data_IF_258819815819
#
_entry.id   IF_258819815819
#
_cell.length_a   1.000
_cell.length_b   1.000
_cell.length_c   1.000
_cell.angle_alpha   90.00
_cell.angle_beta   90.00
_cell.angle_gamma   90.00
#
_symmetry.space_group_name_H-M   'P 1'
#
loop_
_entity.id
_entity.type
_entity.pdbx_description
1 polymer ?
#
# COMPACT_ATOMS: atom_id res chain seq x y z
N UNK A 1 -32.40 0.34 -26.47
CA UNK A 1 -33.02 -0.42 -25.99
C UNK A 1 -31.47 -1.46 -25.61
N UNK A 2 -31.67 -1.59 -24.24
CA UNK A 2 -30.01 -2.59 -23.76
C UNK A 2 -30.66 -4.32 -24.45
N UNK A 3 -29.03 -4.80 -24.13
CA UNK A 3 -28.73 -5.76 -24.43
C UNK A 3 -29.72 -6.57 -23.68
N UNK A 4 -29.65 -6.46 -22.58
CA UNK A 4 -30.99 -7.05 -21.78
C UNK A 4 -32.15 -6.83 -21.72
N UNK A 5 -32.74 -5.88 -22.18
CA UNK A 5 -33.95 -5.98 -22.48
C UNK A 5 -34.45 -6.99 -23.95
N UNK A 6 -33.26 -7.19 -24.91
CA UNK A 6 -33.57 -7.71 -26.13
C UNK A 6 -34.00 -9.49 -25.64
N UNK A 7 -32.53 -9.94 -24.46
CA UNK A 7 -32.52 -11.19 -23.92
C UNK A 7 -33.71 -11.57 -22.93
N UNK A 8 -34.39 -10.59 -22.81
CA UNK A 8 -35.48 -11.23 -22.24
C UNK A 8 -36.88 -11.87 -22.46
N UNK A 9 -36.59 -11.35 -24.01
CA UNK A 9 -37.86 -11.87 -24.93
C UNK A 9 -37.92 -13.67 -25.28
N UNK A 10 -35.76 -13.91 -25.21
CA UNK A 10 -35.93 -15.03 -25.46
C UNK A 10 -36.08 -16.31 -24.58
N UNK A 11 -36.50 -17.49 -25.22
CA UNK A 11 -36.40 -18.86 -24.46
C UNK A 11 -34.96 -19.17 -23.94
N UNK A 12 -35.39 -20.03 -22.83
CA UNK A 12 -34.27 -20.57 -22.39
C UNK A 12 -33.18 -21.35 -23.19
N UNK A 13 -34.11 -22.02 -23.47
CA UNK A 13 -33.15 -22.94 -24.93
C UNK A 13 -32.40 -22.22 -26.22
N UNK A 14 -33.37 -20.57 -26.37
CA UNK A 14 -32.60 -19.59 -27.20
C UNK A 14 -31.53 -18.80 -26.09
N UNK A 15 -31.13 -18.83 -25.26
CA UNK A 15 -30.61 -18.36 -24.57
C UNK A 15 -29.22 -18.99 -24.62
N UNK A 16 -29.38 -20.48 -24.23
CA UNK A 16 -28.07 -21.44 -24.22
C UNK A 16 -27.71 -21.45 -25.40
N UNK A 17 -28.48 -21.45 -26.46
CA UNK A 17 -28.02 -21.15 -28.01
C UNK A 17 -27.02 -20.11 -28.18
N UNK A 18 -27.44 -18.92 -27.82
CA UNK A 18 -26.92 -17.54 -28.17
C UNK A 18 -25.15 -17.40 -27.03
N UNK A 19 -25.45 -18.36 -25.83
CA UNK A 19 -24.37 -18.38 -24.85
C UNK A 19 -23.42 -19.01 -25.72
N UNK A 20 -23.75 -20.26 -26.16
CA UNK A 20 -22.72 -21.05 -27.08
C UNK A 20 -22.30 -20.50 -28.05
N UNK A 21 -22.50 -19.30 -28.60
CA UNK A 21 -22.70 -18.49 -29.90
C UNK A 21 -21.20 -17.80 -29.82
N UNK A 22 -21.70 -17.18 -28.49
CA UNK A 22 -20.79 -15.71 -28.05
C UNK A 22 -19.76 -16.55 -27.60
N UNK A 23 -19.72 -17.63 -26.73
CA UNK A 23 -18.47 -18.67 -26.66
C UNK A 23 -17.50 -18.97 -27.88
N UNK A 24 -18.45 -19.71 -28.77
CA UNK A 24 -17.01 -19.75 -30.23
C UNK A 24 -16.53 -18.80 -30.33
N UNK A 25 -17.37 -17.36 -30.59
CA UNK A 25 -16.96 -15.76 -31.09
C UNK A 25 -15.29 -15.76 -30.35
N UNK A 26 -15.47 -16.47 -28.68
CA UNK A 26 -14.71 -15.56 -27.98
C UNK A 26 -13.29 -16.50 -28.27
N UNK A 27 -13.23 -18.28 -27.84
CA UNK A 27 -12.58 -19.35 -28.31
C UNK A 27 -11.54 -18.77 -30.22
N UNK A 28 -12.51 -18.23 -30.34
CA UNK A 28 -11.65 -18.01 -32.29
C UNK A 28 -10.74 -17.06 -32.17
N UNK A 29 -10.87 -16.17 -31.15
CA UNK A 29 -9.98 -14.87 -31.39
C UNK A 29 -9.82 -14.18 -30.30
N UNK A 30 -9.00 -14.69 -29.22
CA UNK A 30 -8.65 -13.73 -27.89
C UNK A 30 -7.87 -12.55 -27.75
N UNK A 31 -7.35 -12.44 -28.87
CA UNK A 31 -6.67 -11.04 -29.33
C UNK A 31 -7.44 -9.58 -30.01
N UNK A 32 -8.54 -9.78 -30.06
CA UNK A 32 -9.85 -8.96 -30.89
C UNK A 32 -9.62 -8.08 -29.66
N UNK A 33 -9.67 -6.53 -30.58
CA UNK A 33 -10.48 -5.44 -29.47
C UNK A 33 -11.94 -5.43 -29.41
N UNK A 34 -12.81 -6.86 -30.06
CA UNK A 34 -14.34 -7.42 -29.27
C UNK A 34 -14.38 -8.15 -28.35
N UNK A 35 -12.85 -8.42 -27.94
CA UNK A 35 -12.94 -9.65 -26.68
C UNK A 35 -13.67 -9.05 -25.36
N UNK A 36 -13.60 -7.83 -24.99
CA UNK A 36 -14.36 -6.62 -23.78
C UNK A 36 -15.65 -6.96 -24.13
N UNK A 37 -16.31 -6.59 -24.92
CA UNK A 37 -17.75 -6.26 -25.59
C UNK A 37 -18.30 -8.34 -25.41
N UNK A 38 -17.60 -8.89 -26.19
CA UNK A 38 -17.97 -10.41 -25.77
C UNK A 38 -18.15 -10.47 -24.56
N UNK A 39 -17.28 -10.56 -23.58
CA UNK A 39 -17.44 -11.11 -22.55
C UNK A 39 -18.73 -10.22 -21.53
N UNK A 40 -18.62 -8.65 -21.77
CA UNK A 40 -19.98 -8.04 -20.89
C UNK A 40 -20.77 -8.71 -21.86
N UNK A 41 -21.24 -9.02 -23.29
CA UNK A 41 -22.66 -9.61 -23.49
C UNK A 41 -22.64 -11.07 -22.65
N UNK A 42 -21.75 -12.04 -23.04
CA UNK A 42 -22.00 -13.46 -22.37
C UNK A 42 -22.15 -13.06 -20.56
N UNK A 43 -21.44 -12.01 -20.05
CA UNK A 43 -21.92 -11.59 -18.71
C UNK A 43 -23.17 -11.17 -18.31
N UNK A 44 -23.93 -10.65 -19.42
CA UNK A 44 -25.57 -10.17 -19.70
C UNK A 44 -26.34 -11.51 -19.61
N UNK A 45 -26.24 -12.19 -20.53
CA UNK A 45 -26.40 -13.52 -20.53
C UNK A 45 -27.06 -14.52 -19.59
N UNK A 46 -25.94 -14.62 -18.96
CA UNK A 46 -25.81 -15.32 -18.12
C UNK A 46 -26.20 -14.59 -16.77
N UNK A 47 -26.24 -13.43 -16.70
CA UNK A 47 -27.58 -12.97 -15.42
C UNK A 47 -28.92 -12.51 -15.93
N UNK A 48 -29.00 -12.58 -17.31
CA UNK A 48 -30.59 -12.97 -17.32
C UNK A 48 -31.13 -14.54 -17.39
N UNK A 49 -30.24 -15.19 -17.91
CA UNK A 49 -30.58 -16.65 -17.49
C UNK A 49 -30.67 -17.19 -16.18
N UNK A 50 -29.65 -16.56 -15.26
CA UNK A 50 -29.58 -16.52 -13.78
C UNK A 50 -30.90 -15.78 -13.08
N UNK A 51 -31.35 -14.64 -13.44
CA UNK A 51 -32.99 -13.73 -13.36
C UNK A 51 -34.04 -14.77 -13.52
N UNK A 52 -33.78 -15.40 -14.86
CA UNK A 52 -35.01 -16.57 -14.75
C UNK A 52 -35.54 -17.64 -14.09
N UNK A 53 -33.65 -17.78 -13.57
CA UNK A 53 -34.09 -19.35 -13.17
C UNK A 53 -33.87 -19.28 -11.38
N UNK A 54 -34.86 -19.81 -10.60
CA UNK A 54 -34.86 -20.15 -8.79
C UNK A 54 -33.28 -20.40 -8.32
N UNK A 55 -33.22 -21.16 -9.26
CA UNK A 55 -31.84 -21.97 -9.13
C UNK A 55 -31.17 -22.04 -9.99
N UNK A 56 -29.63 -22.02 -10.06
CA UNK A 56 -29.00 -22.34 -11.59
C UNK A 56 -29.57 -24.05 -11.67
N UNK A 57 -30.01 -23.95 -12.99
CA UNK A 57 -29.55 -25.47 -13.62
C UNK A 57 -28.49 -26.46 -13.65
N UNK A 58 -28.30 -27.59 -13.88
CA UNK A 58 -27.35 -28.14 -14.22
C UNK A 58 -26.67 -27.73 -15.65
N UNK A 59 -27.34 -27.31 -16.26
CA UNK A 59 -26.62 -26.86 -17.87
C UNK A 59 -25.84 -25.58 -17.33
N UNK A 60 -26.83 -24.33 -16.97
CA UNK A 60 -26.03 -23.68 -16.39
C UNK A 60 -24.63 -23.70 -15.63
N UNK A 61 -24.58 -24.73 -14.73
CA UNK A 61 -23.97 -24.73 -13.92
C UNK A 61 -22.21 -25.05 -14.71
N UNK A 62 -22.75 -26.42 -15.55
CA UNK A 62 -21.74 -26.64 -16.82
C UNK A 62 -21.32 -25.62 -17.42
N UNK A 63 -21.97 -24.38 -18.28
CA UNK A 63 -21.62 -23.53 -18.93
C UNK A 63 -20.72 -22.47 -18.19
N UNK A 64 -20.63 -22.33 -16.75
CA UNK A 64 -20.10 -21.61 -16.05
C UNK A 64 -18.95 -22.16 -15.53
N UNK A 65 -18.87 -23.42 -15.28
CA UNK A 65 -17.73 -24.23 -14.95
C UNK A 65 -16.82 -23.90 -16.58
N UNK A 66 -17.39 -24.24 -17.93
CA UNK A 66 -16.31 -23.88 -19.01
C UNK A 66 -16.10 -22.72 -19.56
N UNK A 67 -16.70 -21.50 -18.59
CA UNK A 67 -16.56 -19.95 -18.80
C UNK A 67 -15.49 -19.70 -18.27
N UNK A 68 -15.11 -20.56 -16.93
CA UNK A 68 -14.31 -19.94 -15.77
C UNK A 68 -12.88 -20.34 -16.64
N UNK A 69 -13.16 -22.17 -16.76
CA UNK A 69 -11.57 -23.32 -17.21
C UNK A 69 -11.23 -22.34 -18.99
N UNK A 70 -12.27 -21.90 -19.64
CA UNK A 70 -11.59 -22.26 -21.32
C UNK A 70 -11.70 -21.13 -21.26
N UNK A 71 -12.38 -20.03 -20.92
CA UNK A 71 -12.43 -18.40 -21.28
C UNK A 71 -11.67 -17.52 -20.36
N UNK A 72 -12.04 -17.31 -19.06
CA UNK A 72 -11.39 -16.05 -18.15
C UNK A 72 -9.86 -16.73 -17.94
N UNK A 73 -9.34 -17.75 -17.15
CA UNK A 73 -8.39 -18.38 -17.22
C UNK A 73 -7.32 -18.44 -18.31
N UNK A 74 -7.83 -18.67 -19.22
CA UNK A 74 -6.88 -18.73 -20.30
C UNK A 74 -6.81 -16.81 -20.27
N UNK A 75 -7.12 -16.30 -21.16
CA UNK A 75 -7.42 -14.51 -20.76
C UNK A 75 -6.38 -14.19 -19.99
N UNK A 76 -6.91 -14.44 -18.94
CA UNK A 76 -5.98 -13.68 -17.32
C UNK A 76 -4.60 -14.52 -17.67
N UNK A 77 -4.08 -15.40 -18.46
CA UNK A 77 -2.64 -15.69 -18.70
C UNK A 77 -2.23 -15.54 -19.92
N UNK A 78 -2.57 -14.30 -20.77
CA UNK A 78 -2.64 -14.23 -21.65
C UNK A 78 -1.65 -12.94 -21.51
N UNK A 79 -0.23 -12.53 -21.47
CA UNK A 79 0.18 -11.29 -22.19
C UNK A 79 0.34 -10.16 -22.47
N UNK A 80 -0.59 -10.21 -23.12
CA UNK A 80 -1.00 -8.52 -23.12
C UNK A 80 -2.33 -8.35 -22.55
N UNK A 81 -2.85 -8.84 -21.63
CA UNK A 81 -4.07 -8.61 -20.70
C UNK A 81 -2.95 -7.73 -19.38
N UNK A 82 -2.00 -7.97 -18.88
CA UNK A 82 -1.32 -6.76 -18.65
C UNK A 82 -1.40 -5.74 -19.04
N UNK A 83 -1.43 -5.37 -19.98
CA UNK A 83 -1.43 -4.27 -20.65
C UNK A 83 -2.85 -3.47 -20.89
N UNK A 84 -3.98 -4.46 -20.92
CA UNK A 84 -5.54 -3.79 -21.15
C UNK A 84 -6.33 -4.33 -19.72
N UNK A 85 -6.16 -3.05 -19.28
CA UNK A 85 -6.93 -2.90 -17.62
C UNK A 85 -8.39 -3.03 -17.93
N UNK A 86 -8.96 -2.87 -19.17
CA UNK A 86 -9.97 -2.73 -19.12
C UNK A 86 -10.44 -4.62 -19.53
N UNK A 87 -10.09 -4.70 -20.29
CA UNK A 87 -10.29 -6.00 -20.54
C UNK A 87 -9.56 -7.30 -19.64
N UNK A 88 -8.92 -6.98 -18.51
CA UNK A 88 -8.59 -7.49 -17.29
C UNK A 88 -9.47 -7.66 -16.63
N UNK A 89 -10.38 -5.95 -16.35
CA UNK A 89 -11.20 -5.50 -15.21
C UNK A 89 -12.35 -6.76 -15.75
N UNK A 90 -13.05 -6.83 -16.93
CA UNK A 90 -14.00 -7.66 -17.23
C UNK A 90 -13.68 -8.61 -17.06
N UNK A 91 -12.78 -9.32 -17.66
CA UNK A 91 -12.53 -10.81 -17.36
C UNK A 91 -12.39 -11.24 -15.52
N UNK A 92 -12.09 -10.71 -14.67
CA UNK A 92 -12.15 -10.95 -13.48
C UNK A 92 -12.76 -10.79 -13.12
N UNK A 93 -14.36 -9.58 -13.48
CA UNK A 93 -15.36 -9.35 -12.89
C UNK A 93 -16.18 -10.36 -13.76
N UNK A 94 -16.38 -11.04 -14.33
CA UNK A 94 -16.94 -12.02 -15.33
C UNK A 94 -16.39 -13.42 -14.39
N UNK A 95 -15.25 -13.59 -14.24
CA UNK A 95 -14.99 -15.15 -13.82
C UNK A 95 -15.79 -15.11 -12.36
N UNK A 96 -15.35 -13.55 -11.40
CA UNK A 96 -15.77 -13.74 -10.34
C UNK A 96 -17.61 -14.19 -10.44
N UNK A 97 -18.24 -13.46 -10.98
CA UNK A 97 -19.66 -13.43 -11.06
C UNK A 97 -20.12 -15.11 -11.23
N UNK A 98 -18.91 -15.47 -12.48
CA UNK A 98 -19.35 -16.88 -12.67
C UNK A 98 -19.40 -17.93 -11.54
N UNK A 99 -18.04 -17.78 -10.46
CA UNK A 99 -17.85 -18.63 -9.60
C UNK A 99 -18.88 -18.19 -8.49
N UNK A 100 -19.44 -16.71 -8.14
CA UNK A 100 -20.85 -16.92 -7.04
C UNK A 100 -21.95 -17.57 -7.51
N UNK A 101 -22.52 -17.86 -9.06
CA UNK A 101 -23.40 -18.54 -9.15
C UNK A 101 -23.01 -19.84 -9.32
N UNK A 102 -22.07 -20.64 -9.10
CA UNK A 102 -21.91 -22.09 -8.88
C UNK A 102 -22.36 -22.02 -7.30
N UNK A 103 -22.69 -21.17 -6.45
CA UNK A 103 -22.52 -21.25 -5.38
C UNK A 103 -21.62 -22.22 -4.53
N UNK A 104 -20.80 -22.14 -4.96
CA UNK A 104 -19.24 -22.63 -4.47
C UNK A 104 -18.28 -21.12 -3.62
N UNK A 105 -18.86 -21.11 -2.65
CA UNK A 105 -18.21 -19.43 -1.89
C UNK A 105 -16.66 -19.91 -1.56
N UNK A 106 -16.04 -21.23 -1.22
CA UNK A 106 -15.20 -21.98 -1.20
C UNK A 106 -14.63 -21.49 -2.73
N UNK A 107 -14.82 -21.66 -3.70
CA UNK A 107 -13.69 -21.60 -5.05
C UNK A 107 -13.61 -19.45 -4.59
N UNK A 108 -14.03 -18.82 -4.49
CA UNK A 108 -13.83 -17.02 -4.30
C UNK A 108 -12.98 -17.51 -3.23
N UNK A 109 -12.41 -18.16 -2.17
CA UNK A 109 -11.15 -17.46 -1.22
C UNK A 109 -10.35 -18.57 -1.81
N UNK A 110 -10.49 -20.13 -2.55
CA UNK A 110 -9.85 -20.83 -3.03
C UNK A 110 -8.92 -20.00 -4.47
N UNK A 111 -9.84 -19.44 -4.99
CA UNK A 111 -9.41 -18.28 -5.92
C UNK A 111 -8.08 -17.15 -5.30
N UNK A 112 -8.71 -16.72 -4.05
CA UNK A 112 -7.98 -15.72 -3.71
C UNK A 112 -6.43 -16.35 -3.02
N UNK A 113 -6.15 -17.41 -2.56
CA UNK A 113 -5.26 -18.62 -2.10
C UNK A 113 -4.62 -18.65 -2.99
N UNK A 114 -5.18 -19.55 -4.15
CA UNK A 114 -4.10 -19.36 -6.20
C UNK A 114 -3.35 -17.84 -5.89
N UNK A 115 -4.30 -17.29 -6.48
CA UNK A 115 -3.69 -16.08 -6.64
C UNK A 115 -2.59 -15.34 -5.23
N UNK A 116 -2.85 -15.72 -4.37
CA UNK A 116 -1.73 -15.37 -3.23
C UNK A 116 -0.50 -16.29 -4.13
N UNK A 117 -0.85 -17.62 -3.73
CA UNK A 117 0.55 -18.56 -3.96
C UNK A 117 1.23 -18.48 -5.24
N UNK A 118 0.68 -17.67 -6.17
CA UNK A 118 0.90 -17.10 -7.60
C UNK A 118 2.13 -16.30 -7.51
N UNK A 119 1.57 -15.12 -6.73
CA UNK A 119 2.43 -14.20 -6.10
C UNK A 119 3.63 -14.17 -5.21
N UNK A 120 2.96 -15.26 -4.58
CA UNK A 120 4.43 -16.00 -3.40
C UNK A 120 5.11 -16.71 -4.18
N UNK A 121 5.44 -17.58 -5.17
CA UNK A 121 6.23 -18.38 -5.73
C UNK A 121 7.29 -17.21 -6.99
N UNK A 122 5.81 -16.57 -7.57
CA UNK A 122 6.89 -15.23 -8.10
C UNK A 122 8.42 -14.63 -7.79
N UNK A 123 7.51 -14.37 -6.22
CA UNK A 123 9.05 -13.74 -5.16
C UNK A 123 10.05 -14.70 -4.93
N UNK A 124 9.58 -16.01 -4.53
CA UNK A 124 10.72 -17.03 -4.52
C UNK A 124 11.79 -17.45 -5.47
N UNK A 125 10.70 -17.49 -6.92
CA UNK A 125 11.49 -17.80 -8.36
C UNK A 125 12.31 -16.31 -8.40
N UNK A 126 12.39 -15.25 -7.95
CA UNK A 126 12.73 -13.82 -8.32
C UNK A 126 14.35 -13.88 -7.12
N UNK A 127 13.82 -14.46 -5.64
CA UNK A 127 14.81 -14.71 -4.42
C UNK A 127 16.01 -15.68 -5.05
N UNK A 128 15.45 -16.88 -5.95
CA UNK A 128 16.24 -17.60 -6.26
C UNK A 128 17.12 -17.65 -7.87
N UNK A 129 16.89 -16.53 -8.32
CA UNK A 129 17.07 -15.94 -10.01
C UNK A 129 17.66 -17.02 -10.67
N UNK A 130 15.98 -17.72 -9.95
CA UNK A 130 15.29 -18.78 -11.36
C UNK A 130 13.97 -17.81 -12.12
N UNK A 131 13.49 -18.52 -13.99
CA UNK A 131 12.39 -17.93 -14.22
C UNK A 131 11.09 -18.07 -13.49
N UNK A 132 10.21 -17.61 -13.47
CA UNK A 132 8.69 -17.56 -13.27
C UNK A 132 8.24 -18.32 -14.50
N UNK A 133 7.37 -19.67 -13.56
CA UNK A 133 7.22 -20.69 -14.79
C UNK A 133 6.22 -19.85 -16.47
N UNK A 134 6.71 -19.57 -16.92
CA UNK A 134 5.95 -19.03 -18.85
C UNK A 134 4.60 -19.47 -18.59
N UNK A 135 3.84 -19.76 -17.98
CA UNK A 135 2.59 -20.30 -18.27
C UNK A 135 1.83 -20.00 -16.66
N UNK A 136 2.36 -19.40 -16.09
CA UNK A 136 1.28 -18.54 -15.04
C UNK A 136 0.94 -17.51 -14.89
N UNK A 137 -0.47 -17.00 -14.46
CA UNK A 137 -1.03 -15.75 -14.41
C UNK A 137 0.63 -14.60 -13.39
N UNK A 138 0.01 -13.45 -14.34
CA UNK A 138 1.39 -12.44 -14.04
C UNK A 138 1.19 -12.28 -12.66
N UNK A 139 1.88 -11.95 -12.02
CA UNK A 139 2.17 -11.28 -10.32
C UNK A 139 1.03 -10.05 -10.15
N UNK A 140 1.17 -9.13 -11.01
CA UNK A 140 0.29 -8.10 -11.30
C UNK A 140 -0.92 -8.01 -11.42
N UNK A 141 -1.55 -9.09 -11.93
CA UNK A 141 -2.75 -9.48 -12.75
C UNK A 141 -3.49 -10.39 -10.98
N UNK A 142 -2.57 -11.17 -10.09
CA UNK A 142 -3.06 -11.75 -9.32
C UNK A 142 -3.40 -10.79 -8.27
N UNK A 143 -2.47 -9.77 -8.08
CA UNK A 143 -2.55 -8.55 -7.15
C UNK A 143 -4.14 -7.95 -7.41
N UNK A 144 -4.37 -7.08 -8.75
CA UNK A 144 -5.59 -6.83 -9.41
C UNK A 144 -7.04 -7.65 -8.81
N UNK A 145 -6.64 -9.24 -8.83
CA UNK A 145 -7.68 -9.91 -8.67
C UNK A 145 -8.28 -9.85 -7.57
N UNK A 146 -6.86 -9.71 -6.53
CA UNK A 146 -6.99 -9.38 -4.76
C UNK A 146 -7.58 -8.33 -4.63
N UNK A 147 -7.01 -7.69 -5.18
CA UNK A 147 -7.69 -5.73 -5.02
C UNK A 147 -9.01 -6.07 -5.37
N UNK A 148 -9.66 -6.85 -6.58
CA UNK A 148 -11.05 -7.04 -6.59
C UNK A 148 -12.06 -7.23 -5.90
N UNK A 149 -11.07 -8.74 -5.16
CA UNK A 149 -11.77 -9.60 -4.11
C UNK A 149 -12.06 -8.67 -2.90
N UNK A 150 -10.94 -8.14 -2.50
CA UNK A 150 -11.18 -7.18 -1.42
C UNK A 150 -12.59 -6.35 -1.00
N UNK A 151 -12.35 -5.84 -2.39
CA UNK A 151 -13.37 -4.32 -2.54
C UNK A 151 -15.23 -5.41 -2.80
N UNK A 152 -15.22 -6.50 -3.18
CA UNK A 152 -16.06 -7.27 -2.52
C UNK A 152 -16.53 -7.44 -1.52
N UNK A 153 -15.52 -8.04 -0.79
CA UNK A 153 -15.45 -8.13 0.63
C UNK A 153 -16.32 -7.48 1.77
N UNK A 154 -15.46 -6.12 1.18
CA UNK A 154 -16.03 -4.96 1.75
C UNK A 154 -17.29 -4.80 1.22
N UNK A 155 -18.08 -4.74 0.33
CA UNK A 155 -19.70 -4.80 0.07
C UNK A 155 -20.27 -5.84 0.61
N UNK A 156 -20.11 -6.95 1.04
CA UNK A 156 -20.74 -8.10 1.38
C UNK A 156 -20.77 -8.67 2.54
N UNK A 157 -19.85 -7.97 3.81
CA UNK A 157 -19.67 -8.18 4.46
C UNK A 157 -19.52 -9.37 5.43
N UNK A 158 -19.09 -10.61 4.81
CA UNK A 158 -18.81 -11.44 5.25
C UNK A 158 -17.57 -12.40 5.77
N UNK A 159 -17.43 -13.11 6.88
CA UNK A 159 -16.59 -13.34 7.89
C UNK A 159 -15.56 -14.17 7.32
N UNK A 160 -15.63 -15.04 6.30
CA UNK A 160 -15.00 -16.52 5.98
C UNK A 160 -13.54 -16.10 5.90
N UNK A 161 -13.12 -14.89 5.56
CA UNK A 161 -12.21 -14.36 5.40
C UNK A 161 -10.54 -14.54 6.04
N UNK A 162 -10.99 -14.58 7.28
CA UNK A 162 -9.72 -14.61 8.58
C UNK A 162 -8.63 -15.68 7.71
N UNK A 163 -8.61 -16.92 7.69
CA UNK A 163 -7.90 -17.69 6.80
C UNK A 163 -7.09 -17.03 6.20
N UNK A 164 -7.54 -16.62 5.01
CA UNK A 164 -7.21 -15.73 3.54
C UNK A 164 -6.36 -14.42 4.23
N UNK A 165 -6.54 -13.73 4.71
CA UNK A 165 -5.71 -12.98 5.64
C UNK A 165 -4.59 -13.26 6.19
N UNK A 166 -5.00 -14.36 7.34
CA UNK A 166 -3.38 -14.82 7.96
C UNK A 166 -2.23 -15.57 7.34
N UNK A 167 -2.68 -16.10 5.53
CA UNK A 167 -2.35 -16.65 5.12
C UNK A 167 -1.17 -15.84 3.87
N UNK A 168 -2.39 -14.48 3.75
CA UNK A 168 -1.86 -13.57 2.85
C UNK A 168 -0.90 -12.20 3.81
N UNK A 169 -1.08 -11.89 4.95
CA UNK A 169 0.19 -11.56 6.00
C UNK A 169 1.40 -12.18 5.85
N UNK A 170 1.65 -13.45 5.67
CA UNK A 170 2.68 -14.67 5.59
C UNK A 170 3.60 -13.85 4.34
N UNK A 171 2.21 -13.85 3.28
CA UNK A 171 2.84 -13.72 1.68
C UNK A 171 3.34 -11.89 1.48
N UNK A 172 2.78 -11.25 1.69
CA UNK A 172 2.72 -9.56 2.36
C UNK A 172 4.22 -9.35 3.07
N UNK A 173 4.88 -10.64 4.11
CA UNK A 173 5.77 -10.20 4.80
C UNK A 173 7.13 -10.30 3.98
N UNK A 174 6.58 -11.26 2.68
CA UNK A 174 7.33 -11.96 1.77
C UNK A 174 7.88 -10.52 0.52
N UNK A 175 6.71 -10.23 0.00
CA UNK A 175 6.82 -9.44 -1.23
C UNK A 175 7.55 -8.33 -0.47
N UNK A 176 7.17 -7.45 0.61
CA UNK A 176 7.74 -6.20 1.42
C UNK A 176 9.13 -6.92 1.60
N UNK A 177 9.58 -8.02 1.49
CA UNK A 177 11.00 -8.36 2.04
C UNK A 177 12.04 -8.20 0.72
N UNK A 178 11.28 -8.32 -0.55
CA UNK A 178 12.08 -8.45 -1.94
C UNK A 178 11.57 -7.17 -2.88
N UNK A 179 10.74 -6.83 -3.42
CA UNK A 179 10.14 -6.09 -3.93
C UNK A 179 11.56 -4.63 -4.95
N UNK A 180 11.25 -4.44 -5.64
CA UNK A 180 11.41 -3.11 -6.07
C UNK A 180 10.32 -1.90 -5.64
N UNK A 181 10.99 -0.88 -5.55
CA UNK A 181 9.75 -0.03 -4.75
C UNK A 181 8.64 0.48 -5.96
N UNK A 182 8.49 -0.08 -7.14
CA UNK A 182 7.01 0.26 -7.79
C UNK A 182 5.97 -1.03 -7.64
N UNK A 183 6.15 -2.47 -7.35
CA UNK A 183 5.26 -2.97 -7.06
C UNK A 183 5.04 -3.14 -5.63
N UNK A 184 5.74 -2.76 -4.66
CA UNK A 184 6.06 -2.93 -3.39
C UNK A 184 4.75 -1.18 -3.04
N UNK A 185 5.20 -0.33 -3.93
CA UNK A 185 4.17 0.89 -3.49
C UNK A 185 2.76 0.87 -4.24
N UNK A 186 2.22 -0.09 -5.21
CA UNK A 186 1.08 -0.35 -5.39
C UNK A 186 0.75 -1.38 -4.57
N UNK A 187 1.14 -2.37 -4.21
CA UNK A 187 0.77 -3.38 -3.06
C UNK A 187 0.38 -2.33 -1.65
N UNK A 188 1.53 -1.17 -0.99
CA UNK A 188 1.11 -0.97 -0.23
C UNK A 188 -0.10 0.75 -0.01
N UNK A 189 -0.01 0.88 -1.21
CA UNK A 189 -1.23 2.12 -1.36
C UNK A 189 -2.40 1.46 -1.97
N UNK A 190 -2.93 0.54 -2.80
CA UNK A 190 -4.36 -0.35 -3.43
C UNK A 190 -4.45 -1.08 -2.41
N UNK A 191 -3.49 -1.93 -1.89
CA UNK A 191 -4.44 -3.03 -1.13
C UNK A 191 -4.41 -3.59 0.32
N UNK A 192 -2.72 -2.65 0.69
CA UNK A 192 -3.29 -2.53 1.75
C UNK A 192 -4.07 -1.66 3.39
N UNK A 193 -4.66 -0.84 2.39
CA UNK A 193 -6.19 0.05 2.86
C UNK A 193 -7.07 -0.92 2.99
N UNK A 194 -7.20 -1.51 2.24
CA UNK A 194 -8.55 -2.80 1.72
C UNK A 194 -8.57 -3.55 2.93
N UNK A 195 -7.04 -4.18 2.75
CA UNK A 195 -6.75 -5.09 4.24
C UNK A 195 -7.68 -4.33 5.85
N UNK A 196 -6.92 -3.19 5.44
CA UNK A 196 -7.11 -2.65 6.85
C UNK A 196 -8.54 -2.31 7.07
N UNK A 197 -9.67 -2.01 5.99
CA UNK A 197 -10.86 -2.12 6.23
C UNK A 197 -11.99 -3.32 6.65
N UNK A 198 -11.05 -4.15 5.65
CA UNK A 198 -12.00 -5.63 5.88
C UNK A 198 -11.25 -6.61 7.10
N UNK A 199 -10.40 -5.99 7.61
CA UNK A 199 -9.85 -6.86 8.98
C UNK A 199 -10.46 -6.47 9.90
N UNK A 200 -10.56 -7.40 10.94
CA UNK A 200 -11.40 -7.42 12.55
C UNK A 200 -10.42 -6.32 13.08
N UNK A 201 -10.26 -5.53 14.04
CA UNK A 201 -9.34 -4.57 15.44
C UNK A 201 -8.19 -5.02 15.55
N UNK A 202 -8.25 -6.48 15.61
CA UNK A 202 -7.24 -7.66 16.69
C UNK A 202 -5.93 -7.83 15.77
N UNK A 203 -6.72 -8.22 14.72
CA UNK A 203 -6.21 -8.61 13.68
C UNK A 203 -5.45 -6.69 12.65
N UNK A 204 -6.15 -6.08 12.50
CA UNK A 204 -5.38 -4.46 12.22
C UNK A 204 -4.00 -4.39 13.36
N UNK A 205 -4.45 -4.48 14.27
CA UNK A 205 -3.06 -4.00 14.75
C UNK A 205 -2.02 -4.99 14.99
N UNK A 206 -2.54 -6.17 14.46
CA UNK A 206 -1.48 -7.10 14.64
C UNK A 206 -0.61 -6.73 12.93
N UNK A 207 -1.26 -6.87 12.34
CA UNK A 207 -1.10 -6.41 10.68
C UNK A 207 -0.08 -5.22 10.61
N UNK A 208 -0.59 -4.19 11.25
CA UNK A 208 0.20 -2.62 11.44
C UNK A 208 1.69 -2.72 12.74
N UNK A 209 1.71 -3.90 13.50
CA UNK A 209 3.14 -4.14 13.72
C UNK A 209 3.79 -4.92 13.16
N UNK A 210 3.39 -5.71 12.42
CA UNK A 210 4.22 -6.51 11.45
C UNK A 210 4.65 -5.68 10.60
N UNK A 211 3.89 -4.81 9.74
CA UNK A 211 4.12 -3.94 8.98
C UNK A 211 5.07 -2.85 9.09
N UNK A 212 5.24 -1.81 10.60
CA UNK A 212 6.61 -1.43 11.21
C UNK A 212 7.17 -2.65 11.61
N UNK A 213 7.65 -3.33 12.33
CA UNK A 213 8.79 -4.17 12.22
C UNK A 213 9.35 -4.57 10.69
N UNK A 214 8.90 -4.69 10.05
CA UNK A 214 9.36 -4.58 8.19
C UNK A 214 9.95 -3.14 8.23
N UNK A 215 9.12 -2.17 8.43
CA UNK A 215 9.91 -0.69 8.21
C UNK A 215 11.29 -0.99 9.33
N UNK A 216 11.70 -1.50 10.26
CA UNK A 216 12.13 -1.04 10.78
C UNK A 216 13.93 -2.20 10.27
N UNK A 217 13.27 -3.34 9.68
CA UNK A 217 14.31 -4.57 8.92
C UNK A 217 14.97 -3.39 7.49
N UNK A 218 14.15 -2.78 7.41
CA UNK A 218 14.92 -1.81 5.69
C UNK A 218 16.10 -0.98 6.58
N UNK A 219 16.21 -0.98 7.48
CA UNK A 219 17.24 0.00 8.39
C UNK A 219 18.14 -0.56 9.54
N UNK A 220 19.24 -0.72 9.28
CA UNK A 220 20.42 -1.05 10.19
C UNK A 220 20.79 0.03 10.81
N UNK A 221 20.45 0.21 12.45
CA UNK A 221 20.46 0.76 13.65
C UNK A 221 21.50 0.94 14.15
N UNK A 222 22.52 1.77 14.56
CA UNK A 222 23.73 1.98 14.59
C UNK A 222 23.70 2.82 15.77
N UNK A 223 23.97 3.00 17.21
CA UNK A 223 24.11 3.95 18.26
C UNK A 223 23.75 5.78 17.95
N UNK A 224 24.62 5.93 16.43
CA UNK A 224 24.53 7.24 16.18
C UNK A 224 23.68 7.34 15.02
N UNK A 225 24.05 6.38 13.93
CA UNK A 225 23.41 6.61 12.71
C UNK A 225 22.54 5.41 12.10
N UNK A 226 21.92 5.74 10.77
CA UNK A 226 21.46 4.77 10.15
C UNK A 226 21.51 4.57 8.94
N UNK A 227 22.00 3.07 8.34
CA UNK A 227 22.36 2.89 7.30
C UNK A 227 21.06 2.16 6.61
N UNK A 228 20.98 2.58 5.34
CA UNK A 228 19.58 1.58 4.63
C UNK A 228 20.20 0.77 3.48
N UNK A 229 20.08 -0.25 3.15
CA UNK A 229 19.66 -1.21 2.21
C UNK A 229 18.70 -0.87 1.53
N UNK A 230 17.63 -0.28 1.45
CA UNK A 230 16.49 -0.07 0.52
C UNK A 230 15.83 1.02 1.34
N UNK A 231 16.35 2.46 1.20
CA UNK A 231 15.53 3.20 1.93
C UNK A 231 13.90 3.49 1.51
N UNK A 232 13.97 4.00 -0.21
CA UNK A 232 12.66 4.47 -0.73
C UNK A 232 11.82 3.31 -0.32
N UNK A 233 11.42 1.99 0.03
CA UNK A 233 10.49 1.29 0.41
C UNK A 233 9.89 1.59 2.03
N UNK A 234 10.75 1.62 2.62
CA UNK A 234 11.49 1.94 4.19
C UNK A 234 10.34 3.03 4.36
N UNK A 235 10.94 4.30 3.60
CA UNK A 235 9.60 5.73 3.62
C UNK A 235 8.54 5.33 3.63
N UNK A 236 7.89 4.66 2.23
CA UNK A 236 6.82 4.96 1.62
C UNK A 236 5.89 4.16 2.53
N UNK A 237 6.56 2.45 3.18
CA UNK A 237 5.73 1.96 4.11
C UNK A 237 5.32 2.37 5.47
N UNK A 238 6.57 3.00 5.49
CA UNK A 238 6.48 4.31 7.09
C UNK A 238 4.88 5.51 6.78
N UNK A 239 5.57 5.86 5.47
CA UNK A 239 4.29 6.97 5.32
C UNK A 239 2.62 6.04 5.76
N UNK A 240 2.71 5.64 4.96
CA UNK A 240 1.15 4.43 4.79
C UNK A 240 0.60 3.95 6.33
N UNK A 241 1.50 3.31 6.52
CA UNK A 241 1.88 3.11 7.68
C UNK A 241 1.31 4.18 8.93
N UNK A 242 1.93 5.07 8.79
CA UNK A 242 1.65 6.28 9.60
C UNK A 242 0.37 7.20 9.44
N UNK A 243 -0.43 7.24 8.06
CA UNK A 243 -1.36 7.17 8.04
C UNK A 243 -2.40 6.26 8.36
N UNK A 244 -2.45 5.46 7.82
CA UNK A 244 -3.59 4.34 8.80
C UNK A 244 -3.75 4.18 9.82
N UNK A 245 -2.54 4.58 11.06
CA UNK A 245 -2.54 4.24 12.69
C UNK A 245 -2.76 5.93 13.08
N UNK A 246 -2.67 6.73 12.41
CA UNK A 246 -3.12 7.88 12.69
C UNK A 246 -4.75 8.13 12.08
N UNK A 247 -4.72 8.08 10.99
CA UNK A 247 -6.06 8.43 10.21
C UNK A 247 -7.53 7.83 10.75
N UNK A 248 -8.49 8.00 10.68
CA UNK A 248 -10.14 7.69 10.78
C UNK A 248 -10.73 8.08 12.37
N UNK A 249 -12.13 7.41 12.70
CA UNK A 249 -12.62 7.38 13.54
C UNK A 249 -12.52 6.34 14.62
N UNK A 250 -11.59 5.62 14.22
CA UNK A 250 -11.21 4.05 14.99
C UNK A 250 -9.72 4.24 15.90
N UNK A 251 -9.50 5.70 16.04
CA UNK A 251 -7.90 6.47 16.82
C UNK A 251 -7.75 5.42 17.90
N UNK A 252 -9.61 4.95 18.92
CA UNK A 252 -9.13 4.02 19.91
C UNK A 252 -8.75 3.21 20.03
N UNK A 253 -8.61 2.53 18.67
CA UNK A 253 -8.20 0.93 18.43
C UNK A 253 -6.85 1.33 18.92
N UNK A 254 -6.51 2.14 17.70
CA UNK A 254 -4.66 2.16 17.19
C UNK A 254 -4.15 2.85 18.12
N UNK A 255 -4.82 3.96 18.83
CA UNK A 255 -4.31 4.68 19.55
C UNK A 255 -2.48 4.14 20.90
N UNK A 256 -2.87 3.16 21.13
CA UNK A 256 -1.72 2.02 22.11
C UNK A 256 -0.93 1.75 21.17
N UNK A 257 -0.87 1.44 19.68
CA UNK A 257 0.12 0.88 19.00
C UNK A 257 0.85 2.10 18.65
N UNK A 258 0.14 3.50 17.98
CA UNK A 258 0.64 4.57 17.85
C UNK A 258 2.10 5.21 19.07
N UNK A 259 1.34 5.06 20.16
CA UNK A 259 1.83 5.32 21.31
C UNK A 259 3.09 4.52 21.69
N UNK A 260 3.07 3.76 21.30
CA UNK A 260 4.30 2.13 21.30
C UNK A 260 5.26 2.85 20.23
N UNK A 261 4.84 3.03 18.90
CA UNK A 261 5.64 3.17 17.74
C UNK A 261 6.29 4.64 17.72
N UNK A 262 5.28 5.55 18.67
CA UNK A 262 6.16 6.61 18.88
C UNK A 262 7.65 6.53 20.72
N UNK A 263 6.91 5.80 20.90
CA UNK A 263 8.07 5.57 22.33
C UNK A 263 9.40 4.95 21.85
N UNK A 264 9.31 4.09 20.70
CA UNK A 264 10.63 3.53 20.14
C UNK A 264 11.39 4.53 19.73
N UNK A 265 12.65 4.08 20.27
CA UNK A 265 14.17 5.04 19.48
C UNK A 265 14.49 5.30 18.04
N UNK A 266 13.90 3.99 17.45
CA UNK A 266 13.99 4.13 16.00
C UNK A 266 13.72 4.53 15.41
N UNK A 267 12.26 4.94 15.57
CA UNK A 267 11.27 6.10 14.86
C UNK A 267 11.89 6.79 14.60
N UNK A 268 12.24 7.67 15.48
CA UNK A 268 12.87 9.20 15.86
C UNK A 268 13.87 9.08 15.39
N UNK A 269 14.88 8.01 15.40
CA UNK A 269 16.31 7.44 14.48
C UNK A 269 15.97 7.56 13.03
N UNK A 270 14.71 6.86 12.67
CA UNK A 270 14.09 6.65 10.91
C UNK A 270 14.02 8.63 10.28
N UNK A 271 13.15 9.22 11.21
CA UNK A 271 12.84 10.23 10.68
C UNK A 271 13.51 11.69 10.60
N UNK A 272 14.67 11.26 12.00
CA UNK A 272 15.77 12.00 12.13
C UNK A 272 16.69 11.95 10.30
N UNK A 273 16.74 10.48 10.02
CA UNK A 273 18.19 10.79 9.25
C UNK A 273 17.43 10.67 8.43
N UNK A 274 15.82 10.45 7.33
CA UNK A 274 15.13 10.99 6.30
C UNK A 274 14.95 12.05 6.26
N UNK A 275 15.13 13.05 7.37
CA UNK A 275 14.98 14.56 7.33
C UNK A 275 16.52 15.39 7.01
N UNK A 276 17.01 14.63 6.88
CA UNK A 276 18.74 14.68 6.91
C UNK A 276 19.25 14.04 5.27
N UNK A 277 18.47 13.23 4.85
CA UNK A 277 18.71 12.46 3.54
C UNK A 277 19.01 13.15 2.03
N UNK A 278 19.62 12.97 1.58
CA UNK A 278 20.42 13.47 0.42
C UNK A 278 19.19 13.29 -1.07
N UNK A 279 18.71 12.76 -0.91
CA UNK A 279 17.52 12.24 -1.43
C UNK A 279 16.28 13.48 -1.00
N UNK A 280 15.34 14.20 -1.63
CA UNK A 280 14.69 15.06 -1.32
C UNK A 280 13.12 14.77 -1.13
N UNK A 281 13.07 13.36 -2.04
CA UNK A 281 11.44 12.25 -1.45
C UNK A 281 11.64 11.65 -0.44
N UNK A 282 12.86 11.11 -0.41
CA UNK A 282 13.20 10.37 1.95
C UNK A 282 12.49 12.11 2.60
N UNK A 283 13.14 12.67 2.42
CA UNK A 283 12.64 14.24 3.35
C UNK A 283 11.11 14.72 3.26
N UNK A 284 10.69 14.57 1.96
CA UNK A 284 9.18 15.04 1.60
C UNK A 284 8.44 13.86 2.55
N UNK A 285 9.15 12.44 2.68
CA UNK A 285 8.07 11.44 2.96
C UNK A 285 8.37 11.29 4.53
N UNK A 286 9.62 11.45 5.45
CA UNK A 286 9.89 11.74 6.54
C UNK A 286 9.17 12.87 7.35
N UNK A 287 9.26 14.48 6.29
CA UNK A 287 8.62 15.64 6.49
C UNK A 287 6.99 15.25 6.73
N UNK A 288 6.22 14.56 6.21
CA UNK A 288 4.86 13.92 5.97
C UNK A 288 4.63 13.10 7.58
N UNK A 289 5.67 12.26 7.22
CA UNK A 289 5.05 11.43 8.45
C UNK A 289 5.09 12.35 10.14
N UNK A 290 6.21 13.32 10.28
CA UNK A 290 6.09 13.75 11.13
C UNK A 290 5.30 14.95 11.14
N UNK A 291 4.33 15.57 10.16
CA UNK A 291 3.54 16.30 10.53
C UNK A 291 2.43 15.77 10.51
N UNK A 292 2.35 14.67 10.85
CA UNK A 292 1.51 13.62 10.66
C UNK A 292 1.29 13.20 12.19
N UNK A 293 2.19 13.33 12.94
CA UNK A 293 2.36 12.65 14.40
C UNK A 293 2.23 13.68 15.27
N UNK A 294 2.87 15.31 14.59
CA UNK A 294 2.88 16.27 15.58
C UNK A 294 1.48 17.07 15.33
N UNK A 295 0.76 17.20 14.32
CA UNK A 295 -1.12 17.75 14.63
C UNK A 295 -1.28 16.95 15.27
N UNK A 296 -1.71 16.31 16.12
CA UNK A 296 -2.47 15.57 16.53
C UNK A 296 -2.53 15.55 18.09
N UNK A 297 -2.09 16.73 18.71
CA UNK A 297 -1.53 17.16 20.13
C UNK A 297 -1.16 15.61 21.10
N UNK A 298 -0.58 14.99 20.27
CA UNK A 298 0.41 13.71 20.82
C UNK A 298 1.43 13.88 21.44
N UNK A 299 2.28 14.95 21.05
CA UNK A 299 3.42 15.28 20.80
C UNK A 299 3.44 16.54 21.56
N UNK A 300 2.88 17.37 22.21
CA UNK A 300 2.91 18.61 22.72
C UNK A 300 3.43 18.35 24.18
N UNK A 301 4.83 19.40 24.47
CA UNK A 301 5.59 19.57 25.27
C UNK A 301 5.54 20.98 25.24
N UNK A 302 5.87 21.52 26.59
CA UNK A 302 6.07 23.30 27.12
C UNK A 302 7.25 23.34 26.85
N UNK A 303 8.08 22.68 26.22
CA UNK A 303 9.61 23.28 26.03
C UNK A 303 9.92 23.05 24.38
N UNK A 304 8.83 22.27 23.67
CA UNK A 304 9.29 22.60 22.59
C UNK A 304 8.22 22.80 21.36
N UNK A 305 8.41 23.46 20.43
CA UNK A 305 7.18 23.60 19.67
C UNK A 305 7.26 23.13 17.99
N UNK A 306 6.87 21.77 17.81
CA UNK A 306 6.59 20.89 16.81
C UNK A 306 6.39 21.99 15.60
N UNK A 307 5.04 22.68 15.69
CA UNK A 307 4.82 23.65 14.37
C UNK A 307 6.38 24.36 14.18
N UNK A 308 6.94 25.17 14.92
CA UNK A 308 8.23 25.52 14.34
C UNK A 308 9.29 24.90 14.31
N UNK A 309 9.23 23.74 14.23
CA UNK A 309 10.36 22.75 14.04
C UNK A 309 10.16 22.40 12.95
N UNK A 310 9.06 22.16 12.43
CA UNK A 310 8.68 21.33 11.19
C UNK A 310 8.25 22.41 9.97
N UNK A 311 7.93 24.20 10.37
CA UNK A 311 8.28 24.87 9.56
C UNK A 311 9.68 25.12 8.84
N UNK A 312 10.67 25.02 10.14
CA UNK A 312 12.36 25.47 10.09
C UNK A 312 12.28 24.15 8.99
N UNK A 313 12.40 22.82 8.78
CA UNK A 313 12.69 21.74 7.98
C UNK A 313 11.86 21.88 6.59
N UNK A 314 10.57 22.10 6.63
CA UNK A 314 10.26 22.76 5.13
C UNK A 314 10.43 23.94 4.43
N UNK A 315 10.75 24.87 5.20
CA UNK A 315 11.36 26.26 4.53
C UNK A 315 12.97 26.19 4.05
N UNK A 316 13.73 25.21 4.96
CA UNK A 316 15.83 24.93 4.29
C UNK A 316 14.89 24.19 3.20
N UNK A 317 14.01 23.56 2.25
CA UNK A 317 13.96 22.90 1.81
C UNK A 317 14.31 23.98 0.30
N UNK A 318 13.53 25.23 0.14
CA UNK A 318 13.56 26.20 -0.46
C UNK A 318 14.44 26.61 -0.83
N UNK A 319 15.17 27.03 -2.00
CA UNK A 319 16.24 27.68 -2.56
C UNK A 319 17.02 29.16 -2.05
N UNK A 320 15.44 29.81 -1.94
CA UNK A 320 15.36 31.78 -1.87
C UNK A 320 15.99 31.92 -0.48
N UNK A 321 16.98 32.82 -0.43
CA UNK A 321 17.22 32.88 0.92
C UNK A 321 16.14 33.85 1.88
N UNK A 322 15.82 34.80 0.88
CA UNK A 322 14.42 35.98 1.57
C UNK A 322 13.57 35.26 2.04
N UNK A 323 13.18 33.91 1.47
CA UNK A 323 12.21 32.94 1.90
C UNK A 323 12.20 32.34 3.50
N UNK A 324 13.99 31.89 3.90
CA UNK A 324 14.25 31.35 4.34
C UNK A 324 14.40 32.22 6.06
N UNK A 325 15.08 33.62 5.68
CA UNK A 325 15.59 34.47 6.73
C UNK A 325 14.41 34.75 7.92
N UNK A 326 13.25 34.95 7.83
CA UNK A 326 11.97 35.20 8.34
C UNK A 326 12.48 34.04 9.47
N UNK A 327 12.43 32.69 8.95
CA UNK A 327 12.25 31.76 9.78
C UNK A 327 13.36 31.24 10.96
N UNK A 328 14.63 31.80 10.60
CA UNK A 328 15.80 31.48 11.25
C UNK A 328 15.93 31.52 12.80
N UNK A 329 15.29 32.69 12.56
CA UNK A 329 15.03 33.26 14.01
C UNK A 329 14.50 32.40 15.40
N UNK A 330 13.33 31.57 14.58
CA UNK A 330 12.67 30.07 15.38
C UNK A 330 13.74 29.32 15.58
N UNK A 331 14.85 29.28 15.18
CA UNK A 331 15.64 27.92 15.52
C UNK A 331 16.09 28.17 16.99
N UNK A 332 16.30 29.65 17.30
CA UNK A 332 16.53 29.73 18.50
C UNK A 332 16.00 29.42 19.81
N UNK A 333 14.72 28.69 19.53
CA UNK A 333 13.28 28.26 20.25
C UNK A 333 14.24 26.49 20.11
N UNK A 334 13.96 25.75 19.50
CA UNK A 334 14.88 24.44 19.38
C UNK A 334 16.09 24.53 19.80
N UNK A 335 16.89 25.08 19.82
CA UNK A 335 18.15 25.17 20.68
C UNK A 335 18.01 25.36 22.25
N UNK A 336 16.79 26.21 22.16
CA UNK A 336 16.76 26.23 23.99
C UNK A 336 16.16 25.01 24.57
N UNK A 337 15.11 23.86 23.43
CA UNK A 337 14.80 22.75 23.80
C UNK A 337 15.64 21.98 23.79
N UNK A 338 16.95 21.98 23.11
CA UNK A 338 17.63 21.12 23.17
C UNK A 338 18.49 20.66 24.67
N UNK A 339 18.63 22.13 25.29
CA UNK A 339 19.39 22.26 26.58
C UNK A 339 18.85 21.45 27.73
N UNK A 340 17.72 20.95 27.37
CA UNK A 340 16.37 19.94 28.24
C UNK A 340 16.36 18.50 27.69
N UNK A 341 16.77 18.36 26.77
CA UNK A 341 16.99 16.83 26.41
C UNK A 341 17.69 16.87 25.02
N UNK A 342 18.23 15.60 25.49
CA UNK A 342 19.25 14.96 24.31
C UNK A 342 18.23 14.41 23.11
N UNK A 343 16.68 13.52 23.09
CA UNK A 343 15.99 14.09 22.60
C UNK A 343 16.12 15.32 21.35
N UNK A 344 15.20 16.44 22.12
CA UNK A 344 15.53 17.54 21.20
C UNK A 344 16.83 18.44 20.43
N UNK A 345 18.08 17.99 21.36
CA UNK A 345 19.27 17.87 20.42
C UNK A 345 19.31 16.95 19.28
N UNK A 346 18.89 15.86 19.34
CA UNK A 346 19.25 15.30 17.60
C UNK A 346 18.76 16.07 16.90
N UNK A 347 16.94 16.59 17.26
CA UNK A 347 16.31 17.22 16.31
C UNK A 347 16.52 18.51 15.68
N UNK A 348 17.62 18.75 16.78
CA UNK A 348 18.40 20.31 16.55
C UNK A 348 19.20 20.58 15.37
N UNK A 349 20.59 18.83 15.48
CA UNK A 349 21.50 18.45 14.99
C UNK A 349 20.87 18.73 13.63
N UNK A 350 19.77 17.97 13.36
CA UNK A 350 19.33 17.91 12.00
C UNK A 350 19.05 19.03 11.16
N UNK A 351 18.26 20.08 11.76
CA UNK A 351 18.37 21.20 10.98
C UNK A 351 20.18 21.98 10.91
N UNK A 352 20.88 21.58 11.64
CA UNK A 352 22.15 22.47 11.66
C UNK A 352 23.01 21.61 10.19
N UNK A 353 22.74 20.19 9.95
CA UNK A 353 22.90 19.33 9.28
C UNK A 353 22.71 19.86 7.44
N UNK A 354 21.23 20.27 7.74
CA UNK A 354 20.33 20.60 6.86
C UNK A 354 21.06 22.09 6.02
N UNK A 355 21.70 22.70 6.96
CA UNK A 355 21.85 24.44 7.10
C UNK A 355 23.20 23.89 6.37
N UNK A 356 23.98 23.10 6.38
CA UNK A 356 25.46 22.76 6.11
C UNK A 356 25.20 22.76 4.91
N UNK A 357 24.54 21.62 4.59
CA UNK A 357 24.24 21.12 3.09
C UNK A 357 23.99 22.20 2.00
N UNK A 358 23.02 22.96 2.69
CA UNK A 358 21.58 24.04 1.92
C UNK A 358 22.69 24.99 0.90
N UNK A 359 22.77 25.26 -0.76
CA UNK A 359 23.22 25.48 -1.65
C UNK A 359 23.76 27.01 -1.22
N UNK A 360 22.84 27.80 -0.83
CA UNK A 360 22.90 29.08 -0.49
C UNK A 360 24.10 29.43 0.88
N UNK A 361 25.30 30.20 0.43
CA UNK A 361 26.43 30.61 0.95
C UNK A 361 26.15 31.05 2.03
N UNK A 362 25.26 31.73 1.95
CA UNK A 362 24.49 32.52 3.43
C UNK A 362 23.99 31.54 4.52
N UNK A 363 23.49 31.13 4.11
CA UNK A 363 22.26 29.78 5.18
C UNK A 363 23.74 29.05 5.68
N UNK A 364 24.59 28.57 5.02
CA UNK A 364 26.05 28.21 5.05
C UNK A 364 26.34 28.86 6.71
N UNK A 365 26.98 30.01 6.18
CA UNK A 365 27.61 30.57 7.22
C UNK A 365 27.20 31.16 8.34
N UNK A 366 25.18 31.54 8.25
CA UNK A 366 24.82 31.70 8.96
C UNK A 366 24.93 30.26 10.25
N UNK A 367 24.77 29.30 9.68
CA UNK A 367 24.54 28.11 10.23
C UNK A 367 25.61 28.08 11.01
N UNK A 368 26.96 28.31 10.83
CA UNK A 368 28.55 28.07 10.79
C UNK A 368 28.27 28.82 12.14
N UNK A 369 27.80 30.17 11.99
CA UNK A 369 28.29 31.11 13.03
C UNK A 369 27.38 30.71 14.20
N UNK A 370 26.01 30.55 14.32
CA UNK A 370 25.29 29.95 15.43
C UNK A 370 26.11 29.02 15.89
N UNK A 371 25.99 27.46 14.99
CA UNK A 371 26.81 26.40 15.65
C UNK A 371 28.04 26.51 16.37
N UNK A 372 28.90 27.45 16.12
CA UNK A 372 29.95 28.03 17.02
C UNK A 372 29.59 28.72 18.27
N UNK A 373 28.56 29.21 18.35
CA UNK A 373 28.11 29.66 19.31
C UNK A 373 26.93 29.10 20.32
N UNK A 374 26.81 27.49 20.50
CA UNK A 374 26.01 26.74 20.94
C UNK A 374 27.36 26.28 22.70
N UNK A 375 26.67 26.89 23.51
CA UNK A 375 27.27 26.08 24.50
C UNK A 375 26.60 24.56 24.83
N UNK A 376 28.46 23.64 24.33
CA UNK A 376 27.88 22.50 24.14
C UNK A 376 28.49 21.56 25.54
N UNK A 377 28.45 22.13 26.54
CA UNK A 377 28.90 21.48 28.06
C UNK A 377 28.62 20.21 28.45
N UNK A 378 29.17 19.47 28.83
CA UNK A 378 29.23 18.30 29.03
C UNK A 378 28.08 17.27 29.96
N UNK A 379 28.22 18.77 30.69
CA UNK A 379 26.90 18.18 31.93
C UNK A 379 25.40 18.31 31.46
N UNK A 380 25.26 18.28 30.36
CA UNK A 380 23.46 18.30 29.72
C UNK A 380 22.98 16.95 29.23
N UNK A 381 24.28 16.16 29.24
CA UNK A 381 23.88 14.70 28.39
C UNK A 381 24.60 14.16 28.93
N UNK A 382 24.37 13.74 30.37
CA UNK A 382 24.78 12.94 30.97
C UNK A 382 23.49 12.11 31.59
N UNK A 383 22.50 12.47 31.57
CA UNK A 383 21.18 12.42 32.85
C UNK A 383 19.95 11.47 32.03
N UNK A 384 20.51 10.56 30.97
CA UNK A 384 19.29 10.12 30.26
C UNK A 384 19.68 8.49 29.89
N UNK A 385 19.98 7.53 30.49
CA UNK A 385 19.79 6.42 30.67
C UNK A 385 18.67 5.59 30.65
#
# INVERSE_FOLDING_TARGET
MTVKTLLNIFSDDQLYAVLENVYEEIQRDFSCGQTVDHLRTLREIIEVINEKQSVPDLRLLNALKYIISDICTPILILEHVGKDEKLRNVVIDTKLFCLELTGEEENVVQWADECEKIVRKHFECVEEGSDPPEKCLKPEVALEIIKFLLKKIETDGKSDFNQFFLQFQSTLSLILSRCDSQFASSLLVDIVPMFFQVMDPENKVNFARVLWKRVESFFTFTYFDCQSRNTSNGYVIMCNLMELITDGDEKSIFASLCDQILSEKNFWLLIRFGLAHENSLHRKQSLYVLKLVTSRDRLESQHFSWSNYVLIIETLEETQVHVIKPVLGKIDQVIKASDVSTFYFDLMTTIFHRMFMHDSKFIKKWALERFLHLDLTREKFIDTQ
#
